data_IF_691528380994
#
_entry.id   IF_691528380994
#
_cell.length_a   1.000
_cell.length_b   1.000
_cell.length_c   1.000
_cell.angle_alpha   90.00
_cell.angle_beta   90.00
_cell.angle_gamma   90.00
#
_symmetry.space_group_name_H-M   'P 1'
#
loop_
_entity.id
_entity.type
_entity.pdbx_description
1 polymer ?
#
# COMPACT_ATOMS: atom_id res chain seq x y z
N UNK A 1 -7.66 -22.35 -12.21
CA UNK A 1 -7.56 -20.66 -12.98
C UNK A 1 -8.69 -20.05 -13.41
N UNK A 2 -9.68 -19.50 -13.15
CA UNK A 2 -10.52 -18.56 -14.10
C UNK A 2 -10.03 -17.57 -14.39
N UNK A 3 -10.17 -17.16 -15.64
CA UNK A 3 -10.09 -15.62 -16.53
C UNK A 3 -10.23 -14.62 -15.39
N UNK A 4 -11.58 -14.53 -14.84
CA UNK A 4 -11.40 -13.96 -13.85
C UNK A 4 -10.65 -13.30 -12.54
N UNK A 5 -10.25 -14.33 -12.20
CA UNK A 5 -8.86 -14.54 -11.18
C UNK A 5 -8.00 -13.73 -11.50
N UNK A 6 -7.47 -14.51 -13.10
CA UNK A 6 -6.27 -13.60 -13.34
C UNK A 6 -6.37 -12.39 -14.42
N UNK A 7 -7.47 -11.95 -14.27
CA UNK A 7 -7.49 -10.30 -14.40
C UNK A 7 -7.77 -9.56 -12.98
N UNK A 8 -8.31 -10.15 -11.87
CA UNK A 8 -7.96 -9.47 -10.31
C UNK A 8 -6.36 -9.75 -10.00
N UNK A 9 -5.91 -10.75 -10.36
CA UNK A 9 -4.31 -10.28 -9.17
C UNK A 9 -3.41 -9.95 -10.68
N UNK A 10 -3.44 -9.60 -11.87
CA UNK A 10 -3.15 -8.69 -12.59
C UNK A 10 -3.54 -7.25 -12.70
N UNK A 11 -4.50 -7.11 -12.28
CA UNK A 11 -4.86 -5.65 -11.48
C UNK A 11 -4.36 -5.14 -10.40
N UNK A 12 -4.07 -6.09 -8.98
CA UNK A 12 -3.24 -6.09 -7.99
C UNK A 12 -2.03 -5.86 -8.20
N UNK A 13 -0.91 -6.41 -9.41
CA UNK A 13 0.09 -6.19 -9.45
C UNK A 13 0.38 -4.99 -9.94
N UNK A 14 -0.51 -4.67 -11.34
CA UNK A 14 -0.72 -3.11 -11.63
C UNK A 14 -0.12 -1.99 -10.85
N UNK A 15 -1.30 -2.26 -9.61
CA UNK A 15 -1.53 -1.13 -8.45
C UNK A 15 -0.69 -1.28 -7.42
N UNK A 16 0.06 -2.40 -7.12
CA UNK A 16 1.54 -2.22 -6.69
C UNK A 16 2.56 -1.60 -7.16
N UNK A 17 3.00 -2.02 -8.92
CA UNK A 17 3.61 -1.38 -9.51
C UNK A 17 3.61 -0.10 -9.79
N UNK A 18 2.37 0.58 -10.06
CA UNK A 18 1.75 2.22 -10.15
C UNK A 18 2.60 2.92 -9.14
N UNK A 19 2.07 2.00 -7.88
CA UNK A 19 2.10 2.86 -5.95
C UNK A 19 3.74 2.93 -6.18
N UNK A 20 4.54 2.02 -6.42
CA UNK A 20 5.96 1.78 -6.35
C UNK A 20 6.60 2.92 -7.06
N UNK A 21 6.22 3.02 -8.54
CA UNK A 21 7.06 3.96 -9.43
C UNK A 21 6.67 5.08 -8.65
N UNK A 22 5.55 5.16 -8.50
CA UNK A 22 5.10 6.74 -7.87
C UNK A 22 6.11 7.10 -6.64
N UNK A 23 6.02 5.94 -6.01
CA UNK A 23 6.61 6.65 -4.66
C UNK A 23 8.07 6.53 -4.28
N UNK A 24 8.85 5.89 -5.65
CA UNK A 24 10.19 6.07 -6.05
C UNK A 24 10.51 7.51 -6.50
N UNK A 25 9.45 7.84 -7.37
CA UNK A 25 9.55 9.51 -8.08
C UNK A 25 9.51 10.49 -6.97
N UNK A 26 8.75 10.20 -6.20
CA UNK A 26 8.37 11.36 -5.01
C UNK A 26 9.37 11.24 -3.95
N UNK A 27 10.11 9.95 -3.65
CA UNK A 27 11.05 10.61 -2.60
C UNK A 27 12.40 10.85 -3.73
N UNK A 28 12.84 10.47 -4.50
CA UNK A 28 13.68 11.42 -5.63
C UNK A 28 13.71 12.69 -5.68
N UNK A 29 12.44 13.22 -5.75
CA UNK A 29 11.95 14.61 -5.80
C UNK A 29 12.29 15.63 -4.50
N UNK A 30 11.59 15.00 -3.22
CA UNK A 30 12.12 14.91 -2.09
C UNK A 30 13.67 15.11 -2.07
N UNK A 31 14.50 14.02 -2.17
CA UNK A 31 15.68 13.92 -2.07
C UNK A 31 16.68 15.52 -2.36
N UNK A 32 16.48 15.19 -4.05
CA UNK A 32 16.75 16.35 -4.98
C UNK A 32 16.25 17.69 -4.67
N UNK A 33 15.28 17.95 -3.86
CA UNK A 33 15.03 19.58 -3.40
C UNK A 33 15.41 20.02 -2.09
N UNK A 34 15.85 18.59 -1.06
CA UNK A 34 16.02 19.13 0.44
C UNK A 34 17.55 18.82 0.24
N UNK A 35 18.30 18.15 -0.87
CA UNK A 35 19.96 17.77 -0.48
C UNK A 35 20.74 18.21 -1.75
N UNK A 36 19.46 18.62 -3.06
CA UNK A 36 20.36 19.32 -3.87
C UNK A 36 21.11 17.58 -4.87
N UNK A 37 20.47 16.62 -4.86
CA UNK A 37 21.52 15.15 -5.00
C UNK A 37 20.57 14.59 -5.55
N UNK A 38 20.84 13.80 -6.85
CA UNK A 38 19.65 12.68 -7.00
C UNK A 38 19.88 11.37 -6.35
N UNK A 39 18.99 10.87 -5.38
CA UNK A 39 19.01 9.66 -4.69
C UNK A 39 19.02 8.32 -5.55
N UNK A 40 18.63 8.20 -6.63
CA UNK A 40 18.73 7.18 -7.99
C UNK A 40 17.96 5.70 -7.28
N UNK A 41 16.79 6.42 -6.73
CA UNK A 41 15.60 5.51 -6.12
C UNK A 41 14.88 5.02 -7.18
N UNK A 42 15.06 3.77 -7.17
CA UNK A 42 14.37 2.90 -8.54
C UNK A 42 13.14 1.75 -7.94
N UNK A 43 11.90 2.19 -8.61
CA UNK A 43 11.03 0.38 -7.73
C UNK A 43 11.68 -0.53 -9.23
N UNK A 44 12.12 -1.86 -8.98
CA UNK A 44 11.93 -3.00 -9.32
C UNK A 44 10.22 -3.82 -9.99
N UNK A 45 9.92 -3.34 -10.92
CA UNK A 45 8.60 -3.75 -11.32
C UNK A 45 8.52 -5.46 -11.94
N UNK A 46 9.57 -5.98 -11.84
CA UNK A 46 9.96 -7.28 -12.25
C UNK A 46 11.14 -8.18 -11.25
N UNK A 47 10.47 -7.81 -10.18
CA UNK A 47 11.13 -8.19 -8.94
C UNK A 47 9.86 -9.24 -8.68
N UNK A 48 10.33 -10.78 -8.69
CA UNK A 48 9.59 -11.99 -8.30
C UNK A 48 8.42 -11.69 -6.86
N UNK A 49 8.97 -10.90 -6.05
CA UNK A 49 8.39 -10.62 -4.92
C UNK A 49 7.07 -10.35 -5.10
N UNK A 50 6.92 -9.19 -6.06
CA UNK A 50 5.61 -8.81 -6.57
C UNK A 50 4.52 -9.57 -6.20
N UNK A 51 4.76 -10.64 -7.31
CA UNK A 51 4.23 -11.76 -7.96
C UNK A 51 3.49 -12.72 -6.41
N UNK A 52 4.82 -12.71 -5.44
CA UNK A 52 4.68 -13.32 -4.59
C UNK A 52 3.53 -12.78 -3.22
N UNK A 53 4.07 -11.41 -2.90
CA UNK A 53 3.06 -10.18 -2.28
C UNK A 53 1.76 -10.35 -2.75
N UNK A 54 1.04 -10.74 -4.05
CA UNK A 54 -0.02 -11.10 -4.27
C UNK A 54 -0.84 -12.23 -4.49
N UNK A 55 -0.30 -13.53 -4.36
CA UNK A 55 -0.47 -14.43 -3.84
C UNK A 55 -1.13 -14.44 -2.02
N UNK A 56 0.20 -14.05 -1.64
CA UNK A 56 -0.30 -14.23 -0.14
C UNK A 56 -1.37 -13.14 0.06
N UNK A 57 -1.48 -11.65 0.05
CA UNK A 57 -2.59 -10.89 -0.37
C UNK A 57 -3.93 -12.01 -0.42
N UNK A 58 -3.84 -12.30 -1.55
CA UNK A 58 -5.56 -13.02 -1.91
C UNK A 58 -5.83 -14.42 -1.01
N UNK A 59 -4.40 -15.52 -0.60
CA UNK A 59 -4.46 -16.01 0.54
C UNK A 59 -4.64 -15.48 2.05
N UNK A 60 -4.86 -14.34 2.50
CA UNK A 60 -5.34 -13.31 3.35
C UNK A 60 -6.63 -13.34 3.16
N UNK A 61 -7.01 -12.55 2.09
CA UNK A 61 -8.42 -12.63 1.76
C UNK A 61 -9.10 -13.78 1.58
N UNK A 62 -8.61 -14.64 1.78
CA UNK A 62 -9.73 -16.13 1.46
C UNK A 62 -9.54 -16.30 3.00
N UNK A 63 -8.39 -16.64 4.08
CA UNK A 63 -8.84 -16.39 5.31
C UNK A 63 -9.56 -16.05 6.01
N UNK A 64 -9.54 -14.34 5.47
CA UNK A 64 -10.37 -13.50 6.62
C UNK A 64 -11.65 -13.83 6.30
N UNK A 65 -11.86 -14.08 4.71
CA UNK A 65 -13.37 -14.56 4.27
C UNK A 65 -14.16 -16.06 5.00
N UNK A 66 -12.91 -16.86 5.38
CA UNK A 66 -13.41 -18.25 5.82
C UNK A 66 -13.85 -17.97 7.08
N UNK A 67 -13.13 -16.83 8.27
CA UNK A 67 -12.97 -16.50 9.59
C UNK A 67 -14.18 -15.98 10.11
N UNK A 68 -14.73 -15.76 8.74
CA UNK A 68 -16.07 -14.40 9.03
C UNK A 68 -17.63 -14.71 8.53
N UNK A 69 -17.25 -15.93 7.75
CA UNK A 69 -18.25 -16.59 7.08
C UNK A 69 -19.03 -16.30 6.28
N UNK A 70 -18.28 -15.57 5.39
CA UNK A 70 -18.21 -14.91 3.73
C UNK A 70 -18.76 -15.92 2.86
N UNK A 71 -20.04 -15.62 2.40
CA UNK A 71 -19.80 -16.87 0.98
C UNK A 71 -19.10 -16.42 -0.21
N UNK A 72 -18.60 -17.55 -1.27
CA UNK A 72 -18.05 -17.69 -2.44
C UNK A 72 -18.51 -16.41 -2.80
N UNK A 73 -17.23 -15.08 -3.93
CA UNK A 73 -17.91 -14.82 -4.63
C UNK A 73 -18.15 -13.12 -3.69
N UNK A 74 -18.36 -13.34 -2.44
CA UNK A 74 -18.56 -11.84 -1.53
C UNK A 74 -17.40 -10.98 -1.75
N UNK A 75 -17.47 -9.78 -1.91
CA UNK A 75 -16.97 -9.01 -1.84
C UNK A 75 -16.28 -7.87 -0.57
N UNK A 76 -15.19 -7.77 0.10
CA UNK A 76 -14.57 -7.43 1.11
C UNK A 76 -14.63 -5.64 0.28
N UNK A 77 -14.98 -4.48 1.77
CA UNK A 77 -15.05 -3.26 1.28
C UNK A 77 -13.24 -2.97 0.77
N UNK A 78 -12.90 -1.71 0.73
CA UNK A 78 -12.00 -1.46 0.47
C UNK A 78 -11.03 -0.74 1.45
N UNK A 79 -11.64 -0.81 2.55
CA UNK A 79 -10.50 -0.29 4.07
C UNK A 79 -9.66 -1.99 4.47
N UNK A 80 -10.41 -2.94 4.16
CA UNK A 80 -10.51 -4.25 4.54
C UNK A 80 -9.43 -4.72 3.81
N UNK A 81 -9.31 -4.17 2.33
CA UNK A 81 -8.68 -4.91 1.09
C UNK A 81 -6.99 -4.06 1.42
N UNK A 82 -7.48 -2.64 1.95
CA UNK A 82 -6.24 -2.22 1.97
C UNK A 82 -5.07 -2.16 3.48
N UNK A 83 -5.74 -2.55 4.75
CA UNK A 83 -5.47 -3.41 5.50
C UNK A 83 -4.91 -4.70 5.11
N UNK A 84 -5.22 -5.62 4.38
CA UNK A 84 -4.94 -6.45 4.29
C UNK A 84 -3.51 -6.69 3.39
N UNK A 85 -3.87 -6.00 2.57
CA UNK A 85 -2.06 -5.31 1.91
C UNK A 85 -0.88 -5.00 2.17
N UNK A 86 -1.45 -3.98 3.57
CA UNK A 86 -0.68 -3.22 4.37
C UNK A 86 0.18 -4.12 4.87
N UNK A 87 -0.75 -5.13 5.84
CA UNK A 87 0.12 -6.01 6.35
C UNK A 87 0.54 -7.31 5.78
N UNK A 88 0.04 -7.68 4.68
CA UNK A 88 1.35 -8.47 3.65
C UNK A 88 2.27 -8.03 3.23
N UNK A 89 2.81 -6.64 2.66
CA UNK A 89 4.10 -5.63 2.46
C UNK A 89 4.70 -5.81 4.15
N UNK A 90 4.26 -5.45 5.11
CA UNK A 90 4.88 -5.31 6.28
C UNK A 90 5.81 -6.64 6.57
N UNK A 91 4.98 -7.96 6.29
CA UNK A 91 5.63 -8.89 7.00
C UNK A 91 6.76 -9.78 5.49
N UNK A 92 6.62 -9.13 5.00
CA UNK A 92 7.31 -9.77 3.23
C UNK A 92 9.21 -9.13 3.56
N UNK A 93 9.60 -9.03 5.00
CA UNK A 93 10.69 -8.37 4.94
C UNK A 93 11.89 -8.77 3.71
N UNK A 94 11.90 -9.68 2.93
CA UNK A 94 12.93 -10.51 2.77
C UNK A 94 13.37 -10.07 1.15
N UNK A 95 12.45 -9.61 0.14
CA UNK A 95 13.16 -9.00 -1.01
C UNK A 95 13.13 -7.30 -1.23
N UNK A 96 14.00 -6.96 -2.13
CA UNK A 96 14.58 -5.36 -2.09
C UNK A 96 13.60 -5.26 -3.33
N UNK A 97 11.70 -4.75 -2.88
CA UNK A 97 10.89 -3.81 -3.87
C UNK A 97 12.09 -2.87 -4.59
N UNK A 98 12.63 -1.81 -3.68
CA UNK A 98 13.23 -0.82 -4.12
C UNK A 98 14.75 -1.00 -4.35
N UNK A 99 15.65 -0.58 -5.48
CA UNK A 99 16.76 -0.19 -5.77
C UNK A 99 17.39 1.09 -5.40
N UNK A 100 18.21 0.74 -4.54
CA UNK A 100 18.87 2.24 -3.45
C UNK A 100 20.27 2.10 -3.74
N UNK A 101 21.04 3.15 -3.85
CA UNK A 101 21.99 3.35 -3.59
C UNK A 101 22.91 3.11 -2.15
N UNK A 102 23.78 2.75 -1.86
CA UNK A 102 24.30 2.62 -0.41
C UNK A 102 24.28 3.43 0.26
N UNK A 103 24.85 4.64 -0.53
CA UNK A 103 24.35 5.81 1.07
C UNK A 103 22.79 5.95 1.15
N UNK A 104 22.06 5.90 0.12
CA UNK A 104 20.28 6.09 0.30
C UNK A 104 20.06 4.89 1.47
N UNK A 105 20.43 3.63 0.89
CA UNK A 105 19.98 2.57 2.00
C UNK A 105 20.16 2.81 3.76
N UNK A 106 21.26 2.98 3.97
CA UNK A 106 21.96 3.38 5.51
C UNK A 106 20.73 5.07 5.99
N UNK A 107 20.49 5.53 5.35
CA UNK A 107 19.93 6.67 5.26
C UNK A 107 18.20 6.75 6.19
N UNK A 108 17.96 8.03 6.54
CA UNK A 108 16.45 7.85 6.68
C UNK A 108 15.49 7.73 5.76
N UNK A 109 15.49 8.08 4.07
CA UNK A 109 15.12 7.66 3.46
C UNK A 109 15.11 6.48 3.06
N UNK A 110 16.04 5.34 3.13
CA UNK A 110 15.82 4.15 2.86
C UNK A 110 15.22 3.38 4.36
N UNK A 111 15.03 3.77 5.57
CA UNK A 111 13.95 3.46 6.35
C UNK A 111 12.89 3.81 5.75
N UNK A 112 12.46 4.96 5.51
CA UNK A 112 11.05 5.74 5.18
C UNK A 112 10.33 4.70 4.22
N UNK A 113 11.21 4.00 2.90
CA UNK A 113 10.44 3.67 1.54
C UNK A 113 9.42 2.76 1.51
N UNK A 114 9.45 1.98 2.15
CA UNK A 114 8.65 0.97 2.63
C UNK A 114 7.10 1.75 3.45
N UNK A 115 7.30 1.93 4.00
CA UNK A 115 6.36 2.71 4.97
C UNK A 115 6.00 3.72 4.09
N UNK A 116 6.32 4.91 3.23
CA UNK A 116 6.15 6.05 2.07
C UNK A 116 5.44 4.73 1.08
N UNK A 117 5.77 3.81 0.40
CA UNK A 117 4.95 2.99 -0.15
C UNK A 117 4.01 1.91 0.09
N UNK A 118 3.94 1.56 1.32
CA UNK A 118 2.22 1.07 1.67
C UNK A 118 1.42 2.67 1.81
N UNK A 119 2.10 3.73 2.63
CA UNK A 119 1.31 4.77 2.56
C UNK A 119 0.36 5.44 1.42
N UNK A 120 0.85 5.81 -0.02
CA UNK A 120 0.63 5.26 -0.97
C UNK A 120 -0.31 4.28 -1.84
N UNK A 121 -0.01 3.07 -1.29
CA UNK A 121 -0.64 2.43 -2.25
C UNK A 121 -2.09 2.37 -1.03
N UNK A 122 -2.22 2.85 0.19
CA UNK A 122 -3.63 2.68 1.05
C UNK A 122 -4.32 3.74 0.19
N UNK A 123 -3.74 5.25 -0.05
CA UNK A 123 -4.00 6.37 -0.70
C UNK A 123 -4.87 5.79 -2.07
N UNK A 124 -4.17 5.12 -2.88
CA UNK A 124 -4.80 4.42 -4.04
C UNK A 124 -6.06 3.64 -4.05
N UNK A 125 -5.73 2.74 -2.88
CA UNK A 125 -6.74 1.37 -2.81
C UNK A 125 -8.10 2.67 -2.44
N UNK A 126 -7.75 3.42 -1.43
CA UNK A 126 -9.29 3.89 -0.45
C UNK A 126 -9.32 5.42 -1.54
N UNK A 127 -8.68 5.71 -2.69
CA UNK A 127 -9.19 7.26 -3.19
C UNK A 127 -9.14 7.84 -2.61
N UNK A 128 -7.85 8.33 -1.98
CA UNK A 128 -7.99 9.41 -0.95
C UNK A 128 -6.96 10.34 -1.87
N UNK A 129 -7.32 12.25 -1.49
CA UNK A 129 -7.21 12.88 -1.52
C UNK A 129 -5.75 13.34 -0.28
N UNK A 130 -4.32 12.65 -1.29
CA UNK A 130 -3.50 12.46 -0.30
C UNK A 130 -3.36 14.27 0.44
N UNK A 131 -3.49 14.92 -0.02
CA UNK A 131 -2.85 16.33 -0.07
C UNK A 131 -4.18 17.38 0.90
N UNK A 132 -4.79 16.65 1.77
CA UNK A 132 -6.29 16.63 2.46
C UNK A 132 -5.81 16.07 3.41
N UNK A 133 -5.30 15.04 3.85
CA UNK A 133 -4.69 14.39 4.82
C UNK A 133 -3.81 15.26 5.82
N UNK A 134 -4.68 15.44 7.10
CA UNK A 134 -3.78 16.29 8.49
C UNK A 134 -2.06 16.14 8.01
N UNK A 135 -1.29 16.70 8.51
CA UNK A 135 0.21 16.37 8.22
C UNK A 135 0.50 15.51 9.92
N UNK A 136 -0.24 15.73 11.19
CA UNK A 136 -0.56 15.22 12.07
C UNK A 136 -0.90 13.79 12.19
N UNK A 137 -1.94 13.27 11.25
CA UNK A 137 -2.75 11.82 10.68
C UNK A 137 -1.42 11.22 9.55
N UNK A 138 -0.88 11.62 8.79
CA UNK A 138 0.19 11.29 7.87
C UNK A 138 0.91 11.12 9.03
N UNK A 139 1.73 11.60 9.51
CA UNK A 139 2.82 11.46 10.78
C UNK A 139 2.86 10.21 11.65
N UNK A 140 1.48 10.51 12.12
CA UNK A 140 1.15 8.94 12.77
C UNK A 140 0.76 8.03 12.17
N UNK A 141 0.08 7.51 10.67
CA UNK A 141 0.30 6.39 10.06
C UNK A 141 1.69 6.16 10.23
N UNK A 142 2.02 6.89 9.41
CA UNK A 142 4.06 6.72 9.16
C UNK A 142 4.40 6.04 10.23
N UNK A 143 4.59 6.66 11.50
CA UNK A 143 5.50 6.06 12.31
C UNK A 143 4.88 4.49 13.24
N UNK A 144 3.41 4.54 12.73
CA UNK A 144 2.67 3.04 13.01
C UNK A 144 3.62 1.99 11.94
N UNK A 145 3.62 2.51 11.03
CA UNK A 145 4.06 1.69 9.57
C UNK A 145 5.74 1.48 10.30
N UNK A 146 6.41 2.67 10.14
CA UNK A 146 7.91 2.03 10.43
C UNK A 146 8.05 1.89 11.78
N UNK A 147 7.37 1.10 12.61
CA UNK A 147 7.68 0.48 14.22
C UNK A 147 6.82 -0.72 14.48
N UNK A 148 6.82 -1.29 13.04
CA UNK A 148 6.40 -2.70 12.62
C UNK A 148 8.08 -3.41 12.50
N UNK A 149 8.10 -4.78 13.43
CA UNK A 149 6.93 -4.87 14.03
C UNK A 149 6.75 -4.95 15.69
N UNK A 150 7.49 -4.14 16.32
CA UNK A 150 7.35 -3.62 17.50
C UNK A 150 5.92 -3.23 17.98
N UNK A 151 5.54 -2.25 17.05
CA UNK A 151 3.98 -2.40 17.24
C UNK A 151 3.16 -3.68 16.06
N UNK A 152 3.04 -4.65 16.27
CA UNK A 152 1.86 -5.70 15.46
C UNK A 152 0.81 -4.89 14.95
N UNK A 153 0.53 -4.81 13.56
CA UNK A 153 -0.23 -4.25 13.20
C UNK A 153 -1.41 -5.24 13.19
N UNK A 154 -2.92 -4.63 14.01
CA UNK A 154 -3.69 -5.49 14.23
C UNK A 154 -4.75 -5.36 12.93
N UNK A 155 -5.28 -6.07 12.46
CA UNK A 155 -6.22 -6.61 11.49
C UNK A 155 -7.47 -5.45 11.06
N UNK A 156 -8.00 -6.13 12.34
CA UNK A 156 -9.03 -5.30 12.93
C UNK A 156 -9.06 -3.57 12.84
N UNK A 157 -8.11 -3.30 13.57
CA UNK A 157 -7.65 -1.94 13.90
C UNK A 157 -7.43 -1.09 12.65
N UNK A 158 -6.76 -1.83 11.60
CA UNK A 158 -6.18 -1.50 10.47
C UNK A 158 -7.56 -1.61 9.50
N UNK A 159 -8.49 -2.11 9.72
CA UNK A 159 -9.63 -2.16 8.80
C UNK A 159 -10.88 -0.85 8.95
N UNK A 160 -10.73 -0.56 10.62
CA UNK A 160 -11.53 0.37 10.74
C UNK A 160 -11.12 1.66 11.01
N UNK A 161 -9.59 2.02 11.11
CA UNK A 161 -8.67 2.93 11.03
C UNK A 161 -8.72 3.72 9.74
N UNK A 162 -8.55 2.40 8.71
CA UNK A 162 -8.51 2.75 6.95
C UNK A 162 -9.79 3.05 6.43
N UNK A 163 -11.05 2.62 7.04
CA UNK A 163 -12.24 3.27 6.88
C UNK A 163 -12.74 4.93 7.50
N UNK A 164 -12.35 5.24 8.47
CA UNK A 164 -12.43 5.59 9.27
C UNK A 164 -11.87 7.20 8.36
N UNK A 165 -10.51 6.93 7.57
CA UNK A 165 -9.57 7.78 6.51
C UNK A 165 -10.34 7.91 5.52
N UNK A 166 -10.56 6.85 5.14
CA UNK A 166 -11.70 6.79 3.96
C UNK A 166 -13.19 7.75 3.84
N UNK A 167 -13.75 7.73 4.86
CA UNK A 167 -14.75 8.29 5.10
C UNK A 167 -14.25 9.99 5.32
N UNK A 168 -13.23 10.39 5.97
CA UNK A 168 -12.99 11.89 6.25
C UNK A 168 -12.06 12.51 5.06
N UNK A 169 -11.19 11.70 3.76
CA UNK A 169 -10.18 11.96 3.25
C UNK A 169 -10.64 11.58 1.88
N UNK A 170 -11.77 10.81 1.51
CA UNK A 170 -12.09 9.63 0.38
C UNK A 170 -12.28 11.07 -0.80
N UNK A 171 -11.84 10.99 -1.83
CA UNK A 171 -12.17 11.68 -3.17
C UNK A 171 -13.77 11.64 -3.19
N UNK A 172 -15.12 12.86 -2.93
CA UNK A 172 -16.45 13.27 -3.29
C UNK A 172 -16.32 12.30 -4.67
N UNK A 173 -15.70 12.77 -5.62
CA UNK A 173 -15.78 12.23 -6.83
C UNK A 173 -15.53 11.09 -7.71
N UNK A 174 -14.63 10.66 -6.59
CA UNK A 174 -14.50 9.19 -7.16
C UNK A 174 -15.46 7.91 -6.16
N UNK A 175 -16.21 7.94 -5.18
CA UNK A 175 -17.10 8.01 -4.04
C UNK A 175 -18.89 7.97 -4.93
N UNK A 176 -19.07 8.71 -5.54
CA UNK A 176 -20.28 8.71 -6.14
C UNK A 176 -20.18 7.05 -6.69
N UNK A 177 -21.25 6.25 -6.85
CA UNK A 177 -21.45 5.45 -8.08
C UNK A 177 -21.85 6.74 -9.14
N UNK A 178 -21.26 5.88 -10.39
CA UNK A 178 -21.75 6.47 -11.75
C UNK A 178 -23.29 6.20 -11.50
N UNK A 179 -24.17 7.03 -11.77
CA UNK A 179 -25.77 6.64 -11.69
C UNK A 179 -26.22 6.19 -13.24
N UNK A 180 -25.28 5.68 -14.20
CA UNK A 180 -25.48 4.84 -15.39
C UNK A 180 -24.01 4.93 -16.00
N UNK A 181 -23.70 3.35 -16.05
CA UNK A 181 -23.54 2.23 -17.12
C UNK A 181 -22.91 1.12 -16.46
#
# INVERSE_FOLDING_TARGET
MSIAEDSRELRRRRLLVEAGEQTARVINDIVMRLHGTAAGIQFNSNALCIDKIVEDYFGRVDAFKGDNDFREGDLINFSKIAGLFAITILEYKTDPLFVLSKTMADSVYGRMIVPFFIYRLIGSILSLDLTRVSGEIESDLMRCLTLHPQIKADADWLFWSFKVLQIAYGNPALSAPDPVT
#
